data_IF_870207017498
#
_entry.id   IF_870207017498
#
_cell.length_a   1.000
_cell.length_b   1.000
_cell.length_c   1.000
_cell.angle_alpha   90.00
_cell.angle_beta   90.00
_cell.angle_gamma   90.00
#
_symmetry.space_group_name_H-M   'P 1'
#
loop_
_entity.id
_entity.type
_entity.pdbx_description
1 polymer ?
#
# COMPACT_ATOMS: atom_id res chain seq x y z
N UNK A 1 19.12 15.40 53.00
CA UNK A 1 19.28 17.48 52.64
C UNK A 1 19.50 17.61 51.34
N UNK A 2 19.14 17.50 50.72
CA UNK A 2 20.15 18.31 48.95
C UNK A 2 21.05 18.06 48.32
N UNK A 3 20.18 17.49 47.00
CA UNK A 3 20.43 18.38 45.71
C UNK A 3 19.79 17.29 44.61
N UNK A 4 18.63 17.93 43.73
CA UNK A 4 18.08 17.89 42.81
C UNK A 4 19.16 18.98 41.82
N UNK A 5 19.38 18.89 41.02
CA UNK A 5 20.07 19.60 39.79
C UNK A 5 20.26 18.63 38.52
N UNK A 6 18.82 18.83 37.88
CA UNK A 6 18.69 20.10 36.59
C UNK A 6 20.27 19.99 35.63
N UNK A 7 20.02 18.92 34.90
CA UNK A 7 20.35 18.87 33.22
C UNK A 7 19.15 18.35 32.41
N UNK A 8 18.36 19.38 32.14
CA UNK A 8 17.81 19.56 31.26
C UNK A 8 18.30 20.35 30.17
N UNK A 9 19.84 19.47 29.35
CA UNK A 9 20.02 20.12 27.90
C UNK A 9 20.92 19.47 27.07
N UNK A 10 20.33 18.98 25.92
CA UNK A 10 21.15 18.73 25.08
C UNK A 10 21.92 17.49 24.80
N UNK A 11 21.59 16.44 24.71
CA UNK A 11 21.99 15.08 23.61
C UNK A 11 20.60 15.15 22.76
N UNK A 12 19.87 15.97 21.68
CA UNK A 12 20.53 15.66 20.35
C UNK A 12 21.47 14.77 19.92
N UNK A 13 20.61 13.82 19.83
CA UNK A 13 20.34 12.84 18.83
C UNK A 13 18.94 12.88 18.19
N UNK A 14 19.89 13.85 17.03
CA UNK A 14 18.90 13.74 15.62
C UNK A 14 17.17 13.32 15.63
N UNK A 15 16.29 13.84 15.53
CA UNK A 15 15.23 13.66 15.14
C UNK A 15 15.92 12.89 13.56
N UNK A 16 15.80 11.81 13.65
CA UNK A 16 16.75 10.96 12.79
C UNK A 16 15.65 10.87 11.67
N UNK A 17 15.53 12.02 10.55
CA UNK A 17 14.73 12.25 9.33
C UNK A 17 13.32 11.41 9.24
N UNK A 18 12.53 11.78 10.67
CA UNK A 18 11.16 11.78 10.14
C UNK A 18 10.20 12.42 9.54
N UNK A 19 10.92 12.87 8.59
CA UNK A 19 10.99 13.10 7.19
C UNK A 19 10.24 12.12 6.83
N UNK A 20 8.76 12.09 6.61
CA UNK A 20 7.25 12.14 5.99
C UNK A 20 7.88 11.60 4.99
N UNK A 21 8.33 10.59 4.23
CA UNK A 21 8.38 10.01 2.88
C UNK A 21 7.38 9.61 2.62
N UNK A 22 6.69 11.03 1.93
CA UNK A 22 5.16 11.15 1.13
C UNK A 22 5.20 9.28 0.90
N UNK A 23 4.35 8.84 1.31
CA UNK A 23 4.16 7.28 0.87
C UNK A 23 4.18 7.05 -0.71
N UNK A 24 5.27 6.79 -1.16
CA UNK A 24 5.31 6.93 -3.18
C UNK A 24 5.19 5.69 -3.10
N UNK A 25 4.67 5.40 -3.99
CA UNK A 25 5.14 3.72 -4.79
C UNK A 25 5.92 3.96 -5.75
N UNK A 26 7.37 3.38 -4.70
CA UNK A 26 9.01 3.20 -5.28
C UNK A 26 8.83 2.34 -6.34
N UNK A 27 9.91 2.74 -7.15
CA UNK A 27 10.18 1.64 -8.09
C UNK A 27 10.38 0.18 -8.01
N UNK A 28 10.97 0.02 -7.09
CA UNK A 28 11.23 -1.19 -6.32
C UNK A 28 9.64 -1.92 -5.85
N UNK A 29 9.11 -1.11 -5.05
CA UNK A 29 7.90 -1.55 -4.95
C UNK A 29 7.03 -1.85 -5.73
N UNK A 30 7.20 -0.79 -7.05
CA UNK A 30 6.06 -1.32 -8.48
C UNK A 30 6.97 -2.60 -9.17
N UNK A 31 8.36 -2.86 -8.84
CA UNK A 31 8.51 -4.38 -9.36
C UNK A 31 8.39 -5.41 -8.84
N UNK A 32 8.07 -5.32 -7.26
CA UNK A 32 7.89 -6.44 -6.46
C UNK A 32 6.38 -6.67 -6.57
N UNK A 33 5.31 -5.69 -7.00
CA UNK A 33 4.15 -5.82 -7.89
C UNK A 33 3.69 -6.64 -8.79
N UNK A 34 5.07 -5.82 -9.79
CA UNK A 34 4.99 -6.35 -10.66
C UNK A 34 5.56 -7.70 -11.60
N UNK A 35 6.25 -8.25 -10.56
CA UNK A 35 6.81 -9.85 -10.22
C UNK A 35 5.98 -10.81 -9.98
N UNK A 36 4.46 -10.48 -9.31
CA UNK A 36 3.38 -11.54 -8.93
C UNK A 36 4.01 -12.57 -8.07
N UNK A 37 4.94 -11.99 -7.52
CA UNK A 37 5.16 -12.91 -6.55
C UNK A 37 5.64 -12.50 -5.00
N UNK A 38 5.22 -13.43 -4.20
CA UNK A 38 4.54 -13.25 -2.69
C UNK A 38 5.48 -12.98 -1.92
N UNK A 39 6.61 -13.64 -2.45
CA UNK A 39 7.88 -13.69 -1.49
C UNK A 39 8.33 -12.26 -1.96
N UNK A 40 8.81 -11.54 -2.66
CA UNK A 40 8.92 -9.96 -3.07
C UNK A 40 8.39 -9.56 -2.87
N UNK A 41 6.72 -9.57 -2.96
CA UNK A 41 6.06 -8.95 -2.77
C UNK A 41 6.29 -8.56 -1.12
N UNK A 42 6.26 -9.11 0.38
CA UNK A 42 6.21 -9.01 1.03
C UNK A 42 7.92 -8.64 1.83
N UNK A 43 8.62 -8.51 0.77
CA UNK A 43 10.19 -7.69 0.94
C UNK A 43 9.63 -6.20 1.44
N UNK A 44 8.75 -6.14 0.21
CA UNK A 44 8.37 -4.73 0.52
C UNK A 44 7.10 -3.90 1.00
N UNK A 45 6.44 -4.68 1.51
CA UNK A 45 4.86 -4.71 2.22
C UNK A 45 4.51 -5.47 2.98
N UNK A 46 4.83 -4.11 4.27
CA UNK A 46 3.90 -5.09 5.32
C UNK A 46 3.30 -5.16 5.40
N UNK A 47 2.67 -6.44 6.77
CA UNK A 47 0.69 -6.15 6.99
C UNK A 47 -0.12 -4.21 7.03
N UNK A 48 0.63 -3.54 7.81
CA UNK A 48 -0.05 -2.48 8.04
C UNK A 48 0.09 -1.89 6.77
N UNK A 49 0.64 -1.86 5.42
CA UNK A 49 0.74 -1.25 4.56
C UNK A 49 -0.48 -1.84 3.31
N UNK A 50 -0.89 -2.85 3.48
CA UNK A 50 -1.77 -3.65 2.32
C UNK A 50 -2.98 -2.46 2.47
N UNK A 51 -3.48 -2.02 3.36
CA UNK A 51 -4.98 -1.16 2.73
C UNK A 51 -3.67 1.04 3.04
N UNK A 52 -2.82 0.92 2.54
CA UNK A 52 -2.10 2.13 2.09
C UNK A 52 -2.44 2.37 1.03
N UNK A 53 -2.40 4.09 1.10
CA UNK A 53 -2.55 4.69 -0.69
C UNK A 53 -0.88 5.33 -0.75
N UNK A 54 -0.66 4.72 -1.45
CA UNK A 54 0.99 5.15 -2.09
C UNK A 54 0.48 5.96 -2.93
N UNK A 55 1.49 7.22 -3.60
CA UNK A 55 1.77 8.36 -4.65
C UNK A 55 2.20 7.65 -5.83
N UNK A 56 2.14 7.69 -7.20
CA UNK A 56 2.78 7.23 -8.24
C UNK A 56 2.45 8.18 -9.07
N UNK A 57 3.10 9.55 -9.34
CA UNK A 57 2.87 10.83 -9.98
C UNK A 57 1.51 11.87 -9.28
N UNK A 58 0.76 12.06 -10.19
CA UNK A 58 -0.98 12.74 -9.89
C UNK A 58 -1.77 11.39 -9.08
N UNK A 59 -1.59 10.66 -9.41
CA UNK A 59 -2.37 9.18 -8.23
C UNK A 59 -1.80 8.63 -7.72
N UNK A 60 -3.21 8.07 -6.65
CA UNK A 60 -2.37 7.07 -5.74
C UNK A 60 -3.00 6.10 -5.96
N UNK A 61 -2.24 4.77 -5.36
CA UNK A 61 -2.81 3.30 -5.56
C UNK A 61 -2.47 2.41 -3.97
N UNK A 62 -3.49 2.07 -4.24
CA UNK A 62 -3.17 1.03 -2.52
C UNK A 62 -2.46 -0.06 -3.29
N UNK A 63 -1.94 -1.28 -2.54
CA UNK A 63 -0.76 -2.21 -2.67
C UNK A 63 -2.24 -3.11 -4.21
N UNK A 64 -3.55 -3.01 -3.39
CA UNK A 64 -4.52 -3.94 -3.74
C UNK A 64 -4.65 -3.28 -5.65
N UNK A 65 -4.90 -2.02 -5.61
CA UNK A 65 -5.01 -1.06 -6.42
C UNK A 65 -4.45 -1.39 -7.78
N UNK A 66 -2.97 -1.83 -7.35
CA UNK A 66 -1.85 -1.12 -7.94
C UNK A 66 -1.66 -2.92 -8.73
N UNK A 67 -1.86 -3.51 -7.79
CA UNK A 67 -2.09 -4.95 -8.60
C UNK A 67 -3.33 -5.70 -9.30
N UNK A 68 -4.06 -4.91 -9.36
CA UNK A 68 -5.50 -4.82 -10.44
C UNK A 68 -5.14 -4.05 -11.46
N UNK A 69 -4.73 -3.11 -11.53
CA UNK A 69 -4.11 -2.30 -12.73
C UNK A 69 -3.46 -2.94 -13.55
N UNK A 70 -2.11 -3.79 -13.01
CA UNK A 70 -1.79 -4.92 -13.25
C UNK A 70 -1.65 -5.94 -13.69
N UNK A 71 -2.86 -6.41 -13.09
CA UNK A 71 -3.53 -7.38 -13.24
C UNK A 71 -2.75 -9.19 -12.71
N UNK A 72 -2.35 -8.46 -11.59
CA UNK A 72 -0.82 -9.55 -10.52
C UNK A 72 -2.41 -10.19 -9.54
N UNK A 73 -2.67 -11.22 -10.87
CA UNK A 73 -3.54 -12.34 -9.87
C UNK A 73 -3.05 -12.99 -8.57
N UNK A 74 -2.08 -13.08 -8.45
CA UNK A 74 -1.21 -14.06 -7.11
C UNK A 74 -1.16 -12.90 -6.13
N UNK A 75 -0.92 -11.58 -6.17
CA UNK A 75 -1.05 -10.44 -4.99
C UNK A 75 -2.44 -10.25 -4.65
N UNK A 76 -3.23 -10.34 -5.87
CA UNK A 76 -4.17 -9.93 -5.45
C UNK A 76 -5.25 -10.75 -4.63
N UNK A 77 -4.97 -12.38 -5.37
CA UNK A 77 -5.80 -12.80 -4.17
C UNK A 77 -4.55 -12.95 -2.35
N UNK A 78 -3.72 -13.11 -2.65
CA UNK A 78 -2.64 -13.25 -1.40
C UNK A 78 -3.56 -11.99 -0.42
N UNK A 79 -3.66 -10.63 -1.12
CA UNK A 79 -3.93 -9.51 -0.28
C UNK A 79 -5.27 -9.30 0.42
N UNK A 80 -6.60 -9.96 -0.72
CA UNK A 80 -7.68 -10.18 -0.12
C UNK A 80 -8.24 -11.31 0.83
N UNK A 81 -7.20 -12.51 0.59
CA UNK A 81 -6.86 -13.39 1.49
C UNK A 81 -6.77 -12.87 3.05
N UNK A 82 -5.73 -12.23 3.60
CA UNK A 82 -5.37 -11.07 4.56
C UNK A 82 -6.00 -10.20 4.76
N UNK A 83 -6.72 -9.93 4.41
CA UNK A 83 -8.26 -9.28 4.83
C UNK A 83 -7.74 -7.17 4.29
N UNK A 84 -6.59 -7.14 3.09
CA UNK A 84 -7.07 -6.17 2.65
C UNK A 84 -8.60 -5.63 2.34
N UNK A 85 -8.69 -4.02 2.67
CA UNK A 85 -9.97 -3.51 2.10
C UNK A 85 -10.16 -3.94 1.02
N UNK A 86 -11.06 -4.37 0.05
CA UNK A 86 -11.40 -4.71 -1.33
C UNK A 86 -11.97 -3.35 -1.81
N UNK A 87 -12.49 -2.60 -1.14
CA UNK A 87 -13.29 -0.95 -1.53
C UNK A 87 -12.17 -0.07 -1.27
N UNK A 88 -10.79 -0.07 -0.68
CA UNK A 88 -9.72 0.93 -0.38
C UNK A 88 -9.76 1.70 -1.61
N UNK A 89 -10.75 2.79 -1.63
CA UNK A 89 -10.49 4.11 -2.46
C UNK A 89 -8.85 5.14 -1.63
N UNK A 90 -8.14 4.78 -3.10
CA UNK A 90 -7.07 5.87 -3.58
C UNK A 90 -7.49 7.02 -3.97
N UNK A 91 -7.16 7.32 -5.78
CA UNK A 91 -8.08 8.05 -6.39
C UNK A 91 -9.38 7.05 -7.13
N UNK A 92 -9.31 5.61 -7.14
CA UNK A 92 -10.22 5.01 -7.14
C UNK A 92 -10.37 3.73 -6.40
N UNK A 93 -11.48 3.31 -6.53
CA UNK A 93 -11.22 1.67 -5.66
C UNK A 93 -10.85 0.54 -6.73
N UNK A 94 -10.54 -0.61 -6.28
CA UNK A 94 -9.57 -1.59 -6.85
C UNK A 94 -10.68 -2.05 -7.97
N UNK A 95 -11.99 -1.76 -7.69
CA UNK A 95 -13.10 -2.14 -8.60
C UNK A 95 -13.37 -1.35 -9.84
N UNK A 96 -13.04 -0.06 -9.67
CA UNK A 96 -12.98 0.78 -10.78
C UNK A 96 -11.98 1.15 -11.55
N UNK A 97 -11.01 0.79 -10.44
CA UNK A 97 -9.31 0.62 -11.70
C UNK A 97 -9.59 -0.50 -12.57
N UNK A 98 -9.84 -1.92 -11.98
CA UNK A 98 -10.59 -2.74 -12.86
C UNK A 98 -10.99 -2.79 -13.98
N UNK A 99 -11.85 -1.57 -14.01
CA UNK A 99 -12.81 -1.59 -15.49
C UNK A 99 -12.33 -0.65 -15.96
N UNK A 100 -11.80 0.63 -15.24
CA UNK A 100 -11.41 1.76 -16.22
C UNK A 100 -9.62 1.37 -17.11
N UNK A 101 -8.87 0.54 -16.60
CA UNK A 101 -8.32 -0.77 -16.91
C UNK A 101 -8.35 -2.00 -17.93
N UNK A 102 -9.59 -1.77 -18.20
CA UNK A 102 -10.83 -3.33 -18.63
C UNK A 102 -10.06 -4.26 -18.21
N UNK A 103 -9.35 -5.05 -17.12
CA UNK A 103 -9.52 -5.97 -16.44
C UNK A 103 -10.92 -6.97 -16.06
N UNK A 104 -11.02 -7.47 -17.39
CA UNK A 104 -12.70 -8.16 -17.11
C UNK A 104 -12.64 -9.37 -16.10
N UNK A 105 -11.64 -10.33 -16.32
CA UNK A 105 -11.64 -11.26 -15.40
C UNK A 105 -11.19 -10.72 -13.77
N UNK A 106 -10.47 -9.45 -13.42
CA UNK A 106 -9.82 -9.16 -12.25
C UNK A 106 -11.39 -8.07 -11.69
N UNK A 107 -11.84 -7.84 -12.29
CA UNK A 107 -12.80 -7.22 -12.22
C UNK A 107 -14.23 -8.35 -11.60
N UNK A 108 -14.05 -9.72 -12.01
CA UNK A 108 -14.94 -10.16 -11.72
C UNK A 108 -14.54 -10.71 -10.35
N UNK A 109 -13.24 -11.35 -10.41
CA UNK A 109 -12.44 -11.58 -9.29
C UNK A 109 -13.63 -10.77 -8.21
N UNK A 110 -13.02 -9.15 -8.00
CA UNK A 110 -13.14 -8.55 -7.45
C UNK A 110 -15.23 -8.46 -6.79
N UNK A 111 -15.90 -8.39 -7.97
CA UNK A 111 -16.95 -8.49 -7.96
C UNK A 111 -17.75 -9.63 -7.17
N UNK A 112 -16.55 -10.69 -6.96
CA UNK A 112 -16.98 -12.17 -6.70
C UNK A 112 -16.74 -12.49 -5.08
N UNK A 113 -15.44 -11.98 -4.91
CA UNK A 113 -14.72 -10.88 -3.22
C UNK A 113 -16.04 -10.26 -2.76
N UNK A 114 -17.22 -9.75 -3.27
CA UNK A 114 -18.08 -8.39 -2.68
C UNK A 114 -17.25 -7.11 -2.74
N UNK A 115 -16.12 -6.77 -3.92
CA UNK A 115 -16.14 -5.33 -3.98
C UNK A 115 -17.46 -4.78 -4.42
N UNK A 116 -17.57 -3.67 -4.19
CA UNK A 116 -18.94 -2.08 -4.87
C UNK A 116 -18.33 -1.61 -5.52
N UNK A 117 -19.52 -0.74 -5.74
CA UNK A 117 -18.68 0.62 -6.73
C UNK A 117 -18.74 1.94 -6.19
N UNK A 118 -18.74 2.23 -4.83
CA UNK A 118 -18.91 3.04 -3.91
C UNK A 118 -17.82 3.54 -3.39
#
# INVERSE_FOLDING_TARGET
>A
MKKITSTIFLFGILASANMLSAQKLTQEKMKAIYTDDIATFKKHFAPGDYNKCFTLGTEQFSPLGFSVLGGKTKIINFLLDNKANINKKCTGTPLQIAKDAKRVEVAQLLTERGATSN
#
